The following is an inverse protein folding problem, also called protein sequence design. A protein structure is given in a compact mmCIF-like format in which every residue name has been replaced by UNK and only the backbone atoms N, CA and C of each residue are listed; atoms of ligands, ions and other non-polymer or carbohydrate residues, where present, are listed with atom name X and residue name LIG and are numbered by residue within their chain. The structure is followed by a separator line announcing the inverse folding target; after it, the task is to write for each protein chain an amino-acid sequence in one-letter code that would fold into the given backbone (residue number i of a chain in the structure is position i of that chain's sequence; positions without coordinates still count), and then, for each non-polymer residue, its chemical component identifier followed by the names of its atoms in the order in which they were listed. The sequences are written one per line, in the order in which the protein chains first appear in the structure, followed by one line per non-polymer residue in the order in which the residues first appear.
data_IF_591176052471
#
_entry.id   IF_591176052471
#
_cell.length_a   1.000
_cell.length_b   1.000
_cell.length_c   1.000
_cell.angle_alpha   90.00
_cell.angle_beta   90.00
_cell.angle_gamma   90.00
#
_symmetry.space_group_name_H-M   'P 1'
#
loop_
_entity.id
_entity.type
_entity.pdbx_description
1 polymer ?
#
# COMPACT_ATOMS: atom_id res chain seq x y z
N UNK A 1 -0.53 16.75 -3.08
CA UNK A 1 -2.22 16.45 -3.02
C UNK A 1 -2.89 17.16 -1.88
N UNK A 2 -3.68 17.86 -2.08
CA UNK A 2 -5.11 18.14 -1.38
C UNK A 2 -5.94 17.66 -0.63
N UNK A 3 -6.46 17.44 0.44
CA UNK A 3 -7.47 16.19 0.44
C UNK A 3 -8.81 16.16 -0.54
N UNK A 4 -8.92 17.57 -0.52
CA UNK A 4 -10.39 17.56 -1.81
C UNK A 4 -9.80 16.80 -3.20
N UNK A 5 -8.62 17.36 -3.42
CA UNK A 5 -8.21 16.68 -4.74
C UNK A 5 -7.97 15.26 -4.96
N UNK A 6 -7.74 14.40 -2.87
CA UNK A 6 -7.43 12.85 -3.00
C UNK A 6 -9.03 12.87 -3.20
N UNK A 7 -9.74 13.21 -2.29
CA UNK A 7 -11.47 12.87 -2.25
C UNK A 7 -12.71 12.72 -3.98
N UNK A 8 -11.84 13.70 -4.83
CA UNK A 8 -12.08 13.56 -6.14
C UNK A 8 -11.28 12.70 -6.63
N UNK A 9 -10.41 12.26 -6.86
CA UNK A 9 -9.58 11.44 -7.69
C UNK A 9 -9.85 9.89 -7.29
N UNK A 10 -10.12 9.85 -5.90
CA UNK A 10 -10.37 8.42 -5.21
C UNK A 10 -12.03 8.02 -4.71
N UNK A 11 -12.79 8.50 -5.27
CA UNK A 11 -14.23 8.52 -4.95
C UNK A 11 -14.76 7.12 -4.69
N UNK A 12 -14.62 6.16 -5.73
CA UNK A 12 -14.86 4.62 -5.53
C UNK A 12 -13.96 3.86 -5.91
N UNK A 13 -14.24 2.80 -5.67
CA UNK A 13 -12.92 1.55 -5.56
C UNK A 13 -12.88 1.12 -7.05
N UNK A 14 -13.43 1.59 -8.02
CA UNK A 14 -13.35 1.08 -9.37
C UNK A 14 -12.13 2.62 -9.63
N UNK A 15 -11.97 3.67 -8.84
CA UNK A 15 -11.27 4.65 -9.19
C UNK A 15 -9.63 4.18 -9.00
N UNK A 16 -9.64 3.51 -7.79
CA UNK A 16 -8.43 2.69 -7.48
C UNK A 16 -7.98 2.04 -8.02
N UNK A 17 -8.78 0.92 -8.67
CA UNK A 17 -8.17 -0.43 -9.36
C UNK A 17 -8.23 -0.07 -10.71
N UNK A 18 -8.44 1.23 -11.43
CA UNK A 18 -7.92 1.83 -12.79
C UNK A 18 -6.80 2.63 -12.26
N UNK A 19 -6.19 3.46 -11.41
CA UNK A 19 -5.00 4.08 -11.04
C UNK A 19 -4.21 2.89 -10.83
N UNK A 20 -4.37 1.75 -10.40
CA UNK A 20 -3.58 0.63 -10.34
C UNK A 20 -2.89 -0.13 -11.46
N UNK A 21 -4.22 0.13 -12.43
CA UNK A 21 -3.88 -0.32 -13.65
C UNK A 21 -3.03 0.59 -14.31
N UNK A 22 -3.45 1.74 -14.63
CA UNK A 22 -2.39 2.58 -15.33
C UNK A 22 -0.65 3.18 -14.81
N UNK A 23 -0.51 2.58 -13.26
CA UNK A 23 0.57 2.00 -12.83
C UNK A 23 1.22 0.86 -13.64
N UNK A 24 1.03 -0.21 -13.80
CA UNK A 24 1.29 -2.16 -14.01
C UNK A 24 1.45 -1.91 -15.68
N UNK A 25 2.16 -2.23 -16.24
CA UNK A 25 2.33 -2.83 -16.94
C UNK A 25 1.31 -3.98 -17.37
N UNK A 26 0.26 -3.65 -18.08
CA UNK A 26 -1.00 -4.92 -18.32
C UNK A 26 0.01 -6.19 -18.85
N UNK A 27 0.33 -7.21 -18.57
CA UNK A 27 0.67 -8.10 -19.01
C UNK A 27 0.31 -9.15 -18.24
N UNK A 28 0.54 -10.37 -18.96
CA UNK A 28 -0.13 -12.00 -18.08
C UNK A 28 1.08 -12.20 -16.86
N UNK A 29 0.66 -12.64 -16.06
CA UNK A 29 1.57 -13.00 -14.92
C UNK A 29 2.36 -14.71 -15.63
N UNK A 30 1.55 -15.33 -16.50
CA UNK A 30 2.23 -16.50 -17.02
C UNK A 30 2.88 -16.72 -17.94
N UNK A 31 2.39 -15.60 -18.77
CA UNK A 31 2.75 -15.96 -20.28
C UNK A 31 3.40 -14.75 -21.13
N UNK A 32 3.50 -13.25 -19.77
CA UNK A 32 4.11 -12.27 -20.40
C UNK A 32 2.82 -11.62 -22.08
N UNK A 33 2.04 -12.02 -22.50
CA UNK A 33 1.05 -11.62 -23.29
C UNK A 33 0.79 -10.13 -22.76
N UNK A 34 0.05 -9.54 -23.66
CA UNK A 34 -0.40 -7.99 -23.26
C UNK A 34 -1.49 -8.00 -23.55
N UNK A 35 -2.18 -8.74 -24.27
CA UNK A 35 -3.99 -8.80 -24.79
C UNK A 35 -4.82 -9.19 -23.34
N UNK A 36 -5.54 -8.40 -22.98
CA UNK A 36 -5.96 -9.00 -22.33
C UNK A 36 -7.55 -8.52 -21.86
N UNK A 37 -8.37 -9.69 -21.44
CA UNK A 37 -9.88 -9.08 -21.04
C UNK A 37 -10.16 -7.83 -19.62
N UNK A 38 -9.96 -7.09 -19.37
CA UNK A 38 -10.06 -6.27 -18.47
C UNK A 38 -11.16 -5.52 -17.95
N UNK A 39 -12.53 -5.76 -18.81
CA UNK A 39 -13.57 -5.28 -18.75
C UNK A 39 -14.26 -5.57 -17.30
N UNK A 40 -13.41 -6.47 -16.23
CA UNK A 40 -13.74 -6.27 -14.48
C UNK A 40 -11.86 -6.13 -14.00
N UNK A 41 -11.39 -5.45 -14.12
CA UNK A 41 -9.76 -5.38 -13.12
C UNK A 41 -9.70 -5.99 -11.93
N UNK A 42 -10.61 -6.54 -11.11
CA UNK A 42 -10.80 -7.84 -9.88
C UNK A 42 -10.50 -9.34 -10.48
N UNK A 43 -11.14 -9.27 -11.62
CA UNK A 43 -10.29 -10.62 -12.92
C UNK A 43 -10.33 -10.52 -14.08
N UNK A 44 -8.91 -10.08 -13.88
CA UNK A 44 -8.33 -9.74 -15.51
C UNK A 44 -8.19 -11.44 -16.19
N UNK A 45 -8.40 -11.61 -17.49
CA UNK A 45 -8.37 -12.88 -17.96
C UNK A 45 -7.31 -12.51 -19.48
N UNK A 46 -6.59 -13.40 -19.74
CA UNK A 46 -5.65 -13.18 -20.66
C UNK A 46 -6.23 -14.27 -21.58
N UNK A 47 -6.02 -13.99 -23.13
CA UNK A 47 -6.79 -14.04 -24.12
C UNK A 47 -6.22 -15.23 -24.39
N UNK A 48 -4.76 -15.18 -23.96
CA UNK A 48 -3.67 -16.39 -24.77
C UNK A 48 -3.46 -17.83 -24.38
N UNK A 49 -3.66 -17.48 -22.62
CA UNK A 49 -3.39 -18.63 -21.92
C UNK A 49 -4.56 -19.08 -20.91
N UNK A 50 -5.58 -18.24 -21.31
CA UNK A 50 -6.98 -18.25 -20.54
C UNK A 50 -6.76 -18.17 -18.86
N UNK A 51 -5.72 -17.69 -17.87
CA UNK A 51 -5.63 -18.11 -16.80
C UNK A 51 -6.47 -16.11 -16.45
N UNK A 52 -6.90 -16.29 -15.18
CA UNK A 52 -7.42 -15.61 -14.47
C UNK A 52 -6.59 -14.90 -13.12
N UNK A 53 -6.51 -13.83 -13.44
CA UNK A 53 -5.90 -13.41 -12.31
C UNK A 53 -6.00 -11.65 -11.81
N UNK A 54 -5.80 -11.46 -10.68
CA UNK A 54 -6.19 -9.82 -10.39
C UNK A 54 -4.75 -9.03 -10.30
N UNK A 55 -5.50 -7.69 -10.89
CA UNK A 55 -4.71 -6.36 -11.01
C UNK A 55 -3.41 -6.24 -9.87
N UNK A 56 -4.47 -6.50 -8.74
CA UNK A 56 -4.43 -6.35 -7.35
C UNK A 56 -2.67 -7.55 -7.03
N UNK A 57 -2.56 -8.45 -8.04
CA UNK A 57 -1.73 -9.76 -7.50
C UNK A 57 -0.25 -8.70 -7.74
N UNK A 58 0.74 -9.27 -6.94
CA UNK A 58 2.03 -8.67 -6.39
C UNK A 58 1.67 -7.52 -5.37
N UNK A 59 1.21 -6.82 -5.32
CA UNK A 59 0.38 -5.24 -4.24
C UNK A 59 0.34 -6.01 -2.75
N UNK A 60 0.53 -4.72 -1.97
CA UNK A 60 -0.14 -4.51 -0.81
C UNK A 60 -1.35 -4.55 -0.60
N UNK A 61 -2.11 -5.01 -1.85
CA UNK A 61 -3.93 -4.66 -1.60
C UNK A 61 -4.14 -6.28 -2.06
N UNK A 62 -3.28 -7.19 -2.33
CA UNK A 62 -3.59 -8.85 -2.76
C UNK A 62 -4.26 -9.57 -1.94
N UNK A 63 -5.48 -10.26 -2.19
CA UNK A 63 -5.86 -10.68 -0.29
C UNK A 63 -6.67 -9.41 0.30
N UNK A 64 -6.41 -8.76 0.40
CA UNK A 64 -7.22 -7.64 1.47
C UNK A 64 -8.22 -7.43 1.45
N UNK A 65 -9.27 -7.82 2.02
CA UNK A 65 -10.62 -7.35 2.38
C UNK A 65 -11.30 -6.10 2.89
N UNK A 66 -9.82 -5.11 2.98
CA UNK A 66 -10.03 -3.70 3.39
C UNK A 66 -10.61 -3.19 1.59
N UNK A 67 -11.31 -2.14 1.70
CA UNK A 67 -11.16 -1.40 0.68
C UNK A 67 -10.04 -0.52 0.35
N UNK A 68 -9.89 -0.93 -0.98
CA UNK A 68 -8.69 -0.14 -1.51
C UNK A 68 -8.63 1.20 -1.36
N UNK A 69 -9.39 2.37 -1.23
CA UNK A 69 -10.04 3.53 -0.89
C UNK A 69 -9.36 3.79 0.76
N UNK A 70 -9.54 2.95 1.48
CA UNK A 70 -8.89 3.15 2.93
C UNK A 70 -7.72 3.07 2.91
N UNK A 71 -6.95 1.80 1.97
CA UNK A 71 -5.51 2.05 1.64
C UNK A 71 -5.01 2.98 1.29
N UNK A 72 -5.55 4.12 0.07
CA UNK A 72 -5.02 4.65 -0.54
C UNK A 72 -4.98 5.99 0.44
N UNK A 73 -6.09 6.15 1.11
CA UNK A 73 -5.89 7.10 2.07
C UNK A 73 -5.23 7.37 3.21
N UNK A 74 -4.67 5.73 3.54
CA UNK A 74 -4.02 5.81 4.69
C UNK A 74 -2.24 5.90 4.28
N UNK A 75 -2.35 5.89 2.83
CA UNK A 75 -0.90 6.32 1.93
C UNK A 75 -1.10 8.04 1.83
N UNK A 76 -2.25 8.22 1.26
CA UNK A 76 -1.71 9.73 1.61
C UNK A 76 -1.72 10.48 2.82
N UNK A 77 -2.20 10.02 3.63
CA UNK A 77 -2.71 10.83 5.01
C UNK A 77 -0.83 10.36 5.34
N UNK A 78 0.12 9.18 4.72
CA UNK A 78 1.54 9.43 5.68
C UNK A 78 2.30 10.04 4.84
N UNK A 79 2.10 10.46 3.80
CA UNK A 79 2.78 10.96 2.56
C UNK A 79 2.87 12.89 3.13
N UNK A 80 1.85 13.26 3.70
CA UNK A 80 1.30 14.01 4.26
C UNK A 80 1.68 14.69 5.56
N UNK A 81 2.14 13.84 6.16
CA UNK A 81 2.01 14.13 7.62
C UNK A 81 3.34 13.67 7.89
N UNK A 82 4.19 14.48 8.54
CA UNK A 82 5.86 14.49 9.13
C UNK A 82 6.18 13.73 10.26
N UNK A 83 5.40 13.14 11.17
CA UNK A 83 5.68 12.94 12.60
C UNK A 83 5.08 11.24 12.41
N UNK A 84 4.46 10.54 11.50
CA UNK A 84 3.84 9.57 11.32
C UNK A 84 2.93 9.60 11.84
N UNK A 85 1.88 8.63 11.44
CA UNK A 85 0.49 8.07 11.78
C UNK A 85 0.21 6.92 12.97
N UNK A 86 -0.50 7.23 13.99
CA UNK A 86 -0.58 6.10 14.92
C UNK A 86 -1.88 5.19 14.28
N UNK A 87 -1.82 4.00 14.76
CA UNK A 87 -2.97 3.03 14.07
C UNK A 87 -4.06 3.41 14.85
N UNK A 88 -4.28 4.22 16.05
CA UNK A 88 -5.11 4.63 16.68
C UNK A 88 -5.81 5.33 16.18
N UNK A 89 -5.32 6.61 15.51
CA UNK A 89 -6.04 7.70 14.40
C UNK A 89 -6.35 7.03 13.27
N UNK A 90 -5.65 6.46 12.81
CA UNK A 90 -6.18 5.40 11.45
C UNK A 90 -7.64 4.74 11.68
N UNK A 91 -7.36 3.92 13.12
CA UNK A 91 -8.74 3.26 12.97
C UNK A 91 -10.04 4.19 13.44
N UNK A 92 -9.29 5.23 14.20
CA UNK A 92 -10.74 6.26 14.17
C UNK A 92 -11.20 7.22 12.89
N UNK A 93 -10.28 7.59 11.88
CA UNK A 93 -10.42 8.04 10.79
C UNK A 93 -10.99 7.41 9.83
N UNK A 94 -10.72 5.95 9.64
CA UNK A 94 -11.36 5.14 8.94
C UNK A 94 -12.71 4.08 9.42
N UNK A 95 -12.81 4.41 10.63
CA UNK A 95 -14.09 3.60 11.15
C UNK A 95 -13.65 1.89 11.24
N UNK A 96 -12.13 1.67 11.38
CA UNK A 96 -11.93 -0.14 11.17
C UNK A 96 -11.53 -0.34 12.76
N UNK A 97 -11.27 -1.50 12.53
CA UNK A 97 -10.24 -2.00 14.18
C UNK A 97 -9.44 -1.79 14.20
N UNK A 98 -8.59 -1.44 15.56
CA UNK A 98 -7.05 -1.20 15.71
C UNK A 98 -5.99 -2.09 15.24
N UNK A 99 -6.75 -3.53 15.07
CA UNK A 99 -6.07 -4.47 14.29
C UNK A 99 -5.77 -4.15 13.23
N UNK A 100 -6.66 -3.80 12.59
CA UNK A 100 -6.92 -3.86 10.64
C UNK A 100 -6.39 -2.01 10.61
N UNK A 101 -6.03 -1.67 11.11
CA UNK A 101 -5.36 -0.30 10.99
C UNK A 101 -3.81 -0.49 10.90
N UNK A 102 -3.44 -0.64 12.37
CA UNK A 102 -2.09 -1.72 12.90
C UNK A 102 -1.71 -2.88 11.18
N UNK A 103 -2.57 -3.51 11.02
CA UNK A 103 -2.28 -4.69 9.73
C UNK A 103 -1.49 -3.59 8.78
N UNK A 104 -2.41 -2.68 8.36
CA UNK A 104 -2.44 -1.68 6.81
C UNK A 104 -0.83 -0.91 7.02
N UNK A 105 -0.77 -0.25 8.45
CA UNK A 105 0.43 0.48 8.13
C UNK A 105 1.53 -0.35 8.15
N UNK A 106 1.79 -1.60 8.88
CA UNK A 106 2.36 -2.45 9.16
C UNK A 106 2.96 -3.23 7.78
N UNK A 107 2.60 -3.27 7.04
CA UNK A 107 2.38 -3.98 5.75
C UNK A 107 3.21 -2.81 4.32
N UNK A 108 2.18 -1.17 4.74
CA UNK A 108 3.25 -0.36 3.78
C UNK A 108 4.48 -0.14 4.31
N UNK A 109 5.00 -0.30 5.57
CA UNK A 109 6.51 -0.44 6.32
C UNK A 109 7.06 -1.37 5.97
N UNK A 110 6.73 -2.62 5.97
CA UNK A 110 7.36 -3.86 5.17
C UNK A 110 7.83 -3.72 3.74
N UNK A 111 6.56 -2.91 2.90
CA UNK A 111 6.96 -2.72 1.76
C UNK A 111 8.04 -1.68 1.47
N UNK A 112 7.94 -0.35 1.96
CA UNK A 112 8.89 0.40 1.90
C UNK A 112 10.13 0.22 2.16
N UNK A 113 10.65 -0.64 3.74
CA UNK A 113 12.04 -1.50 3.81
C UNK A 113 12.51 -2.19 2.93
N UNK A 114 11.80 -3.11 2.40
CA UNK A 114 12.21 -3.98 1.21
C UNK A 114 12.96 -3.04 0.08
N UNK A 115 12.43 -2.08 -0.21
CA UNK A 115 12.77 -1.64 -1.29
C UNK A 115 14.21 -0.66 -0.89
N UNK A 116 14.00 -0.32 0.61
CA UNK A 116 15.19 0.20 0.54
C UNK A 116 16.56 -0.54 1.14
N UNK A 117 16.81 -1.57 1.11
CA UNK A 117 17.82 -2.64 1.39
C UNK A 117 18.27 -2.72 -0.56
N UNK A 118 18.14 -1.20 -1.42
CA UNK A 118 18.99 -1.34 -2.65
C UNK A 118 19.76 -0.40 -2.66
N UNK A 119 19.26 0.62 -1.61
CA UNK A 119 20.70 1.83 -1.72
C UNK A 119 21.73 1.59 -0.73
N UNK A 120 22.85 1.67 -1.67
CA UNK A 120 24.00 1.50 -0.82
C UNK A 120 24.13 2.73 -1.10
N UNK A 121 24.77 3.00 0.64
CA UNK A 121 25.50 4.84 1.00
C UNK A 121 26.52 4.44 0.84
N UNK A 122 26.99 5.58 0.08
CA UNK A 122 28.89 5.50 -0.46
C UNK A 122 29.32 6.84 0.30
N UNK A 123 30.16 6.90 0.88
CA UNK A 123 30.78 8.58 1.28
C UNK A 123 30.72 8.29 3.20
N UNK A 124 31.03 9.52 3.58
CA UNK A 124 30.76 9.61 5.41
C UNK A 124 29.02 9.89 5.67
N UNK A 125 29.19 8.66 6.60
CA UNK A 125 27.53 8.49 6.55
C UNK A 125 28.03 8.65 8.27
N UNK A 126 27.24 9.59 9.10
CA UNK A 126 26.70 10.37 9.97
C UNK A 126 25.57 9.67 10.80
N UNK A 127 25.70 8.93 11.80
CA UNK A 127 24.83 7.88 12.04
C UNK A 127 24.50 8.75 13.39
N UNK A 128 23.07 9.27 13.76
CA UNK A 128 22.73 10.05 14.97
C UNK A 128 21.92 8.85 15.59
N UNK A 129 22.33 8.67 16.68
CA UNK A 129 21.86 7.86 17.51
C UNK A 129 20.94 8.05 18.50
N UNK A 130 19.29 7.88 18.58
CA UNK A 130 18.13 7.88 18.83
C UNK A 130 18.10 7.60 20.10
N UNK A 131 18.71 7.60 21.34
CA UNK A 131 18.18 6.90 22.52
C UNK A 131 16.67 7.13 22.64
N UNK A 132 15.85 6.19 22.07
CA UNK A 132 14.51 5.24 23.00
C UNK A 132 14.42 4.78 24.30
N UNK A 133 14.52 6.37 25.39
CA UNK A 133 14.11 5.84 26.78
C UNK A 133 12.87 4.62 27.17
N UNK A 134 13.44 3.47 26.63
CA UNK A 134 12.47 2.34 26.91
C UNK A 134 12.60 2.80 28.74
N UNK A 135 11.49 3.57 29.31
CA UNK A 135 10.64 3.40 30.57
C UNK A 135 10.59 1.59 30.78
N UNK A 136 11.92 0.84 31.09
CA UNK A 136 11.64 -0.44 31.57
C UNK A 136 10.68 -0.59 32.85
N UNK A 137 9.59 -1.37 32.40
CA UNK A 137 9.13 -1.95 33.77
C UNK A 137 9.77 -3.10 34.31
N UNK A 138 10.09 -3.08 35.35
CA UNK A 138 11.18 -4.54 36.32
C UNK A 138 10.02 -4.97 36.36
N UNK A 139 9.77 -6.15 35.65
CA UNK A 139 9.86 -7.34 35.66
C UNK A 139 10.34 -7.93 37.55
N UNK A 140 9.87 -8.03 38.94
CA UNK A 140 10.23 -8.38 39.76
C UNK A 140 9.62 -9.75 39.66
#
# INVERSE_FOLDING_TARGET
MKLNEFNNAFQTEQYCLKYIASLKKNKCIMCSWTSLNTSNLRRIRCLKCHQTFSILHGTIFYKSQTPLRFWFYLIFRWINTKHGITSTDVAKELGVTLKTAWRMGHEIRNRIAKQEHQFIVEGIVQMDEMYLSHMGALVR
#
